data_IF_661583325927
#
_entry.id   IF_661583325927
#
_cell.length_a   1.000
_cell.length_b   1.000
_cell.length_c   1.000
_cell.angle_alpha   90.00
_cell.angle_beta   90.00
_cell.angle_gamma   90.00
#
_symmetry.space_group_name_H-M   'P 1'
#
loop_
_entity.id
_entity.type
_entity.pdbx_description
1 polymer ?
#
# COMPACT_ATOMS: atom_id res chain seq x y z
N UNK A 1 7.27 -2.24 13.21
CA UNK A 1 7.36 -1.62 11.75
C UNK A 1 8.61 -0.55 11.68
N UNK A 2 8.26 0.78 11.76
CA UNK A 2 9.03 2.32 11.10
C UNK A 2 10.14 1.72 11.57
N UNK A 3 10.72 1.40 13.15
CA UNK A 3 12.01 1.25 13.59
C UNK A 3 12.93 0.34 12.90
N UNK A 4 12.45 -0.99 12.70
CA UNK A 4 12.74 -1.79 11.56
C UNK A 4 13.28 -1.12 9.91
N UNK A 5 12.40 -0.52 9.52
CA UNK A 5 12.14 0.40 8.78
C UNK A 5 13.64 1.25 8.68
N UNK A 6 13.79 2.08 9.56
CA UNK A 6 15.15 2.87 9.74
C UNK A 6 16.22 2.28 10.04
N UNK A 7 16.25 1.01 10.37
CA UNK A 7 17.38 -0.44 10.12
C UNK A 7 17.92 -0.17 8.49
N UNK A 8 17.03 -0.63 7.93
CA UNK A 8 16.52 -1.10 6.36
C UNK A 8 17.20 -0.35 5.46
N UNK A 9 16.99 1.13 5.65
CA UNK A 9 17.11 2.17 5.02
C UNK A 9 17.59 3.34 5.92
N UNK A 10 18.66 3.16 6.54
CA UNK A 10 19.35 3.77 6.65
C UNK A 10 20.29 5.33 6.50
N UNK A 11 20.71 4.87 5.02
CA UNK A 11 20.84 5.92 4.21
C UNK A 11 19.91 6.97 3.92
N UNK A 12 18.58 6.83 4.29
CA UNK A 12 17.07 7.99 3.84
C UNK A 12 16.53 8.55 4.82
N UNK A 13 16.42 9.54 4.96
CA UNK A 13 15.83 10.29 5.67
C UNK A 13 14.22 10.02 5.76
N UNK A 14 13.76 9.69 7.13
CA UNK A 14 12.42 9.31 7.13
C UNK A 14 11.44 10.20 6.95
N UNK A 15 11.60 11.53 6.69
CA UNK A 15 10.43 12.47 6.53
C UNK A 15 9.84 12.25 4.89
N UNK A 16 11.00 11.49 4.04
CA UNK A 16 10.71 11.47 2.27
C UNK A 16 10.25 10.12 2.50
N UNK A 17 9.63 9.16 3.98
CA UNK A 17 9.13 8.50 2.80
C UNK A 17 7.34 8.68 3.25
N UNK A 18 6.79 8.12 2.63
CA UNK A 18 5.60 7.95 2.14
C UNK A 18 4.63 7.14 2.38
N UNK A 19 3.71 7.00 3.16
CA UNK A 19 2.98 5.74 3.59
C UNK A 19 1.63 5.45 3.29
N UNK A 20 1.36 5.04 3.10
CA UNK A 20 -0.56 4.93 1.77
C UNK A 20 -1.02 3.90 2.72
N UNK A 21 -1.99 3.78 3.33
CA UNK A 21 -2.76 2.57 4.32
C UNK A 21 -4.36 3.19 3.70
N UNK A 22 -5.32 2.09 4.33
CA UNK A 22 -6.63 2.81 4.16
C UNK A 22 -7.55 3.05 5.01
N UNK A 23 -8.45 4.08 5.23
CA UNK A 23 -9.43 4.48 6.43
C UNK A 23 -9.82 3.67 7.26
N UNK A 24 -9.64 2.70 7.36
CA UNK A 24 -10.37 1.30 8.41
C UNK A 24 -10.38 2.13 10.01
N UNK A 25 -11.51 1.65 10.24
CA UNK A 25 -11.39 2.58 11.92
C UNK A 25 -10.15 2.38 13.36
N UNK A 26 -9.50 0.78 12.95
CA UNK A 26 -7.75 1.00 13.46
C UNK A 26 -7.19 1.72 12.88
N UNK A 27 -7.34 2.22 12.07
CA UNK A 27 -5.97 3.17 11.20
C UNK A 27 -6.77 4.59 11.47
N UNK A 28 -7.82 4.73 11.68
CA UNK A 28 -8.08 5.52 12.40
C UNK A 28 -8.27 6.11 13.51
N UNK A 29 -8.28 5.32 14.47
CA UNK A 29 -8.33 5.47 15.71
C UNK A 29 -7.28 6.76 15.84
N UNK A 30 -7.22 7.28 17.05
CA UNK A 30 -6.58 7.89 17.70
C UNK A 30 -5.14 8.15 18.46
N UNK A 31 -5.07 6.62 18.54
CA UNK A 31 -3.56 6.16 19.15
C UNK A 31 -3.09 6.01 18.33
N UNK A 32 -3.25 5.59 16.63
CA UNK A 32 -2.98 4.95 15.55
C UNK A 32 -2.52 6.42 14.69
N UNK A 33 -3.16 7.84 15.00
CA UNK A 33 -3.31 8.78 14.46
C UNK A 33 -1.95 9.47 14.88
N UNK A 34 -2.36 9.32 16.29
CA UNK A 34 -0.85 10.06 17.33
C UNK A 34 0.38 9.74 16.77
N UNK A 35 0.22 8.13 16.65
CA UNK A 35 1.97 7.51 16.49
C UNK A 35 2.26 7.67 15.10
N UNK A 36 1.36 7.63 14.17
CA UNK A 36 1.52 8.49 12.40
C UNK A 36 2.42 9.71 12.85
N UNK A 37 1.71 10.81 13.38
CA UNK A 37 1.70 12.39 13.52
C UNK A 37 3.56 12.19 13.78
N UNK A 38 3.35 11.45 14.87
CA UNK A 38 5.25 11.31 16.17
C UNK A 38 5.99 10.75 15.15
N UNK A 39 5.67 9.67 14.24
CA UNK A 39 6.97 8.51 13.42
C UNK A 39 7.70 9.44 12.38
N UNK A 40 7.10 10.66 11.93
CA UNK A 40 7.88 11.63 11.09
C UNK A 40 7.89 11.13 9.65
N UNK A 41 7.02 10.25 9.43
CA UNK A 41 6.35 9.78 8.10
C UNK A 41 5.86 10.83 7.35
N UNK A 42 5.54 10.77 6.24
CA UNK A 42 4.16 11.43 5.59
C UNK A 42 3.06 9.97 5.21
N UNK A 43 2.37 10.86 5.96
CA UNK A 43 0.92 9.64 5.52
C UNK A 43 0.36 10.57 4.30
N UNK A 44 -0.07 9.31 3.55
CA UNK A 44 -0.91 9.97 2.12
C UNK A 44 -2.31 9.48 2.63
N UNK A 45 -3.16 10.80 2.04
CA UNK A 45 -4.47 10.34 2.35
C UNK A 45 -5.09 9.77 1.20
N UNK A 46 -5.96 8.55 1.87
CA UNK A 46 -7.03 7.76 1.09
C UNK A 46 -8.23 8.43 1.47
N UNK A 47 -8.55 8.19 -0.08
CA UNK A 47 -10.59 8.44 -0.52
C UNK A 47 -11.37 7.61 0.53
N UNK A 48 -12.22 8.09 1.09
CA UNK A 48 -13.17 7.01 1.98
C UNK A 48 -13.55 5.99 0.82
N UNK A 49 -13.78 6.04 0.03
CA UNK A 49 -14.55 4.74 -1.31
C UNK A 49 -13.34 4.29 -2.06
N UNK A 50 -12.91 4.18 -1.41
CA UNK A 50 -11.46 3.63 -2.41
C UNK A 50 -10.77 2.08 -2.06
N UNK A 51 -11.65 1.41 -2.47
CA UNK A 51 -11.29 -0.32 -2.18
C UNK A 51 -10.45 -0.18 -3.05
N UNK A 52 -10.61 -0.13 -4.57
CA UNK A 52 -9.97 0.12 -5.75
C UNK A 52 -8.98 0.76 -6.06
N UNK A 53 -8.75 1.37 -4.83
CA UNK A 53 -7.20 1.87 -4.85
C UNK A 53 -6.03 1.82 -3.87
N UNK A 54 -6.70 0.59 -2.71
CA UNK A 54 -5.93 -0.25 -1.61
C UNK A 54 -4.67 -1.35 -2.85
N UNK A 55 -3.39 -0.70 -2.70
CA UNK A 55 -2.41 -1.34 -3.53
C UNK A 55 -2.50 -2.91 -3.03
N UNK A 56 -2.53 -3.11 -1.87
CA UNK A 56 -2.50 -4.54 -1.25
C UNK A 56 -3.51 -4.80 -2.18
N UNK A 57 -4.99 -5.07 -1.86
CA UNK A 57 -6.23 -5.70 -2.50
C UNK A 57 -6.01 -5.81 -3.67
N UNK A 58 -5.98 -5.24 -4.92
CA UNK A 58 -6.05 -5.52 -6.03
C UNK A 58 -4.57 -5.68 -6.71
N UNK A 59 -3.27 -5.60 -5.95
CA UNK A 59 -1.59 -6.04 -6.22
C UNK A 59 -1.52 -6.94 -5.53
N UNK A 60 -1.05 -7.26 -4.44
CA UNK A 60 -0.59 -8.40 -3.61
C UNK A 60 -1.19 -9.18 -2.95
N UNK A 61 -2.62 -8.91 -2.48
CA UNK A 61 -3.12 -10.30 -1.83
C UNK A 61 -3.92 -10.67 -3.28
N UNK A 62 -4.44 -10.38 -4.28
CA UNK A 62 -4.33 -11.00 -5.59
C UNK A 62 -3.21 -12.07 -6.39
N UNK A 63 -2.17 -11.56 -5.84
CA UNK A 63 -0.92 -11.86 -6.44
C UNK A 63 -0.65 -13.10 -5.48
N UNK A 64 -0.65 -12.74 -3.76
CA UNK A 64 -1.20 -14.37 -2.86
C UNK A 64 -1.92 -15.15 -3.49
N UNK A 65 -2.92 -14.43 -2.90
CA UNK A 65 -4.19 -15.84 -3.01
C UNK A 65 -4.25 -16.60 -4.77
N UNK A 66 -3.48 -16.51 -5.74
CA UNK A 66 -2.42 -16.95 -6.85
C UNK A 66 -1.69 -17.97 -6.44
N UNK A 67 -0.84 -17.34 -5.39
CA UNK A 67 0.62 -18.45 -5.35
C UNK A 67 0.06 -19.11 -3.81
N UNK A 68 -0.79 -18.77 -2.92
CA UNK A 68 -1.14 -19.27 -1.54
C UNK A 68 -2.25 -20.77 -2.24
N UNK A 69 -2.94 -20.72 -3.04
CA UNK A 69 -3.10 -22.05 -3.78
C UNK A 69 -2.64 -23.18 -3.45
N UNK A 70 -0.79 -22.98 -3.37
CA UNK A 70 -0.12 -24.14 -3.40
C UNK A 70 0.80 -24.48 -2.08
N UNK A 71 0.12 -23.83 -1.24
CA UNK A 71 0.77 -23.54 0.41
C UNK A 71 1.95 -22.76 0.97
N UNK A 72 2.76 -21.88 0.20
CA UNK A 72 3.31 -21.13 0.59
C UNK A 72 2.64 -20.33 1.52
N UNK A 73 3.44 -19.71 2.76
CA UNK A 73 2.75 -18.62 3.48
C UNK A 73 2.99 -17.42 2.56
N UNK A 74 2.50 -15.77 3.11
CA UNK A 74 2.66 -14.34 2.36
C UNK A 74 3.97 -14.31 2.88
N UNK A 75 4.80 -14.20 3.63
CA UNK A 75 6.05 -13.43 4.14
C UNK A 75 7.08 -14.47 2.54
N UNK A 76 7.11 -15.81 2.55
CA UNK A 76 7.84 -16.36 1.39
C UNK A 76 7.43 -15.97 0.28
N UNK A 77 5.96 -16.07 0.31
CA UNK A 77 5.33 -15.16 -1.34
C UNK A 77 5.68 -13.70 -1.83
N UNK A 78 5.74 -13.03 -0.72
CA UNK A 78 6.61 -11.67 -0.70
C UNK A 78 8.27 -11.83 -0.88
N UNK A 79 8.82 -12.70 -0.41
CA UNK A 79 10.48 -12.71 -0.72
C UNK A 79 10.35 -13.15 -2.17
N UNK A 80 9.57 -14.05 -2.50
CA UNK A 80 9.65 -14.65 -3.69
C UNK A 80 9.25 -13.75 -4.74
N UNK A 81 8.67 -12.61 -4.92
CA UNK A 81 8.23 -11.50 -5.48
C UNK A 81 9.69 -10.92 -6.41
N UNK A 82 9.81 -11.31 -7.64
CA UNK A 82 10.84 -10.29 -8.39
C UNK A 82 10.69 -8.25 -8.33
N UNK A 83 11.52 -7.96 -8.15
CA UNK A 83 11.26 -6.62 -8.27
C UNK A 83 10.65 -5.81 -9.16
N UNK A 84 10.94 -6.26 -10.19
CA UNK A 84 9.93 -6.00 -11.43
C UNK A 84 8.28 -6.56 -11.07
N UNK A 85 7.84 -6.71 -10.20
CA UNK A 85 6.66 -7.31 -9.98
C UNK A 85 5.99 -6.17 -8.68
N UNK A 86 7.10 -5.87 -8.05
CA UNK A 86 6.53 -4.66 -7.33
C UNK A 86 6.84 -3.47 -7.75
N UNK A 87 7.68 -3.54 -8.82
CA UNK A 87 7.74 -2.09 -9.97
C UNK A 87 6.15 -2.01 -10.46
N UNK A 88 5.83 -3.32 -11.11
CA UNK A 88 4.54 -3.56 -11.75
C UNK A 88 3.06 -2.50 -11.00
N UNK A 89 3.02 -3.54 -9.93
CA UNK A 89 1.84 -3.08 -8.68
C UNK A 89 2.16 -1.40 -8.48
N UNK A 90 3.01 -0.80 -8.28
CA UNK A 90 3.05 0.41 -8.06
C UNK A 90 2.86 1.29 -9.57
N UNK A 91 3.30 0.99 -10.55
CA UNK A 91 2.64 1.20 -11.95
C UNK A 91 1.53 1.48 -11.87
N UNK A 92 0.96 0.80 -11.67
CA UNK A 92 -0.55 0.15 -11.97
C UNK A 92 -1.41 0.87 -10.87
N UNK A 93 -0.84 0.91 -10.13
CA UNK A 93 -1.53 2.34 -8.67
C UNK A 93 -2.05 3.50 -9.29
N UNK A 94 -0.84 4.14 -9.88
CA UNK A 94 -0.62 5.28 -10.19
C UNK A 94 -1.54 4.93 -11.68
N UNK A 95 -1.57 4.23 -12.60
CA UNK A 95 -2.56 4.32 -13.40
C UNK A 95 -3.98 4.51 -12.98
N UNK A 96 -4.51 3.69 -11.79
CA UNK A 96 -5.65 3.66 -11.04
C UNK A 96 -6.06 4.70 -10.54
N UNK A 97 -4.79 5.42 -9.83
CA UNK A 97 -5.41 7.07 -9.23
C UNK A 97 -5.57 8.05 -10.22
N UNK A 98 -4.99 8.00 -11.39
CA UNK A 98 -5.18 8.57 -12.68
C UNK A 98 -6.38 8.58 -13.25
N UNK A 99 -7.02 7.21 -13.27
CA UNK A 99 -8.01 6.82 -13.94
C UNK A 99 -9.73 7.38 -12.84
N UNK A 100 -8.94 7.29 -11.82
CA UNK A 100 -9.86 7.53 -10.38
C UNK A 100 -10.22 9.21 -10.70
N UNK A 101 -9.09 9.55 -10.71
CA UNK A 101 -8.75 11.44 -11.04
C UNK A 101 -9.80 11.39 -12.32
N UNK A 102 -9.95 11.07 -13.16
CA UNK A 102 -10.58 11.08 -14.77
C UNK A 102 -11.98 10.47 -14.84
N UNK A 103 -12.53 9.50 -13.94
CA UNK A 103 -13.74 9.28 -13.57
C UNK A 103 -14.48 10.54 -12.36
N UNK A 104 -14.15 11.38 -11.86
CA UNK A 104 -14.02 12.05 -10.90
C UNK A 104 -14.49 11.78 -9.67
N UNK A 105 -13.64 10.54 -9.31
CA UNK A 105 -13.80 9.77 -8.16
C UNK A 105 -15.04 8.71 -7.99
N UNK A 106 -15.75 8.09 -9.23
CA UNK A 106 -16.09 7.37 -9.17
C UNK A 106 -15.64 5.99 -9.58
N UNK A 107 -15.87 4.76 -9.51
CA UNK A 107 -15.68 3.57 -9.77
C UNK A 107 -15.70 3.34 -11.18
N UNK A 108 -14.50 2.69 -11.71
CA UNK A 108 -14.00 2.46 -12.95
C UNK A 108 -14.03 0.62 -12.93
N UNK A 109 -14.47 0.22 -14.52
CA UNK A 109 -14.26 -1.18 -14.35
C UNK A 109 -12.58 -1.38 -15.09
N UNK A 110 -12.06 -2.05 -14.70
CA UNK A 110 -10.32 -2.21 -15.38
C UNK A 110 -10.59 -3.41 -16.41
N UNK A 111 -10.84 -2.60 -17.60
CA UNK A 111 -10.75 -2.86 -19.43
C UNK A 111 -8.93 -3.25 -19.33
#
# INVERSE_FOLDING_TARGET
>A
VVQKLKELRSCSRIYTWNFYHDNTRLHSAQLTQEFLANSGLKVLKHSSYGSNLALCDFGLYLLAKQKLKGRKNMDQTCADLPEEKWQQIFTDWFIRMKKYKDFNGNYFEQN
#
